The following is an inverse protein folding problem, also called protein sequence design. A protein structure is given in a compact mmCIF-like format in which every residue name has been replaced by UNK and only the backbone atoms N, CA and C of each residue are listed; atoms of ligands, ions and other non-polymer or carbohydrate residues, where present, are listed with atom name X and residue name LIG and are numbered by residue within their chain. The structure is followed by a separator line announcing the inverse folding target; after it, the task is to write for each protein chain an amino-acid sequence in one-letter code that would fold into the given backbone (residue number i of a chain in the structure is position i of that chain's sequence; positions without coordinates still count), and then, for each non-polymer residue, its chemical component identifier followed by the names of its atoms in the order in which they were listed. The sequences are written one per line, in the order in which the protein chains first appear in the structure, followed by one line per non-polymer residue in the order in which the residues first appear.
data_IF_999923984700
#
_entry.id   IF_999923984700
#
_cell.length_a   1.000
_cell.length_b   1.000
_cell.length_c   1.000
_cell.angle_alpha   90.00
_cell.angle_beta   90.00
_cell.angle_gamma   90.00
#
_symmetry.space_group_name_H-M   'P 1'
#
loop_
_entity.id
_entity.type
_entity.pdbx_description
1 polymer ?
#
# COMPACT_ATOMS: atom_id res chain seq x y z
N UNK A 1 -9.95 -39.60 -28.56
CA UNK A 1 -9.55 -40.18 -27.73
C UNK A 1 -9.46 -41.75 -27.85
N UNK A 2 -8.07 -42.53 -28.45
CA UNK A 2 -7.93 -43.56 -28.67
C UNK A 2 -7.50 -44.49 -27.18
N UNK A 3 -8.73 -44.89 -26.26
CA UNK A 3 -8.38 -45.89 -25.51
C UNK A 3 -7.75 -46.97 -26.09
N UNK A 4 -6.26 -47.27 -25.20
CA UNK A 4 -5.57 -48.62 -25.61
C UNK A 4 -6.26 -50.01 -25.83
N UNK A 5 -5.99 -50.62 -27.15
CA UNK A 5 -6.51 -51.53 -27.65
C UNK A 5 -6.66 -53.06 -26.50
N UNK A 6 -5.63 -52.82 -25.70
CA UNK A 6 -6.06 -53.89 -24.39
C UNK A 6 -6.95 -53.71 -23.34
N UNK A 7 -8.03 -52.22 -23.49
CA UNK A 7 -8.65 -51.94 -22.54
C UNK A 7 -9.70 -52.45 -23.29
N UNK A 8 -10.01 -52.51 -25.05
CA UNK A 8 -10.98 -53.50 -25.50
C UNK A 8 -11.04 -54.47 -25.36
N UNK A 9 -9.99 -55.47 -25.27
CA UNK A 9 -10.16 -56.81 -25.33
C UNK A 9 -10.76 -57.51 -24.04
N UNK A 10 -11.52 -57.91 -23.57
CA UNK A 10 -11.99 -58.78 -22.40
C UNK A 10 -10.76 -59.92 -22.15
N UNK A 11 -9.67 -59.53 -22.14
CA UNK A 11 -8.39 -60.23 -21.80
C UNK A 11 -8.92 -60.69 -20.18
N UNK A 12 -8.46 -62.19 -20.19
CA UNK A 12 -8.74 -62.50 -18.72
C UNK A 12 -6.89 -61.92 -17.91
N UNK A 13 -7.02 -61.74 -16.84
CA UNK A 13 -5.64 -61.69 -16.22
C UNK A 13 -4.80 -63.02 -16.36
N UNK A 14 -5.00 -63.86 -16.65
CA UNK A 14 -4.37 -64.90 -16.68
C UNK A 14 -3.60 -64.96 -18.05
N UNK A 15 -4.28 -64.49 -19.01
CA UNK A 15 -3.68 -64.18 -20.79
C UNK A 15 -2.48 -63.43 -20.74
N UNK A 16 -2.35 -62.31 -20.21
CA UNK A 16 -1.53 -61.59 -19.98
C UNK A 16 -0.04 -61.61 -19.56
N UNK A 17 0.76 -61.29 -20.87
CA UNK A 17 2.57 -61.92 -20.44
C UNK A 17 2.87 -61.04 -18.85
N UNK A 18 4.30 -61.54 -18.90
CA UNK A 18 4.70 -60.88 -17.51
C UNK A 18 4.97 -59.40 -17.67
N UNK A 19 4.51 -59.10 -18.85
CA UNK A 19 5.61 -57.79 -19.03
C UNK A 19 4.13 -56.57 -18.86
N UNK A 20 3.18 -56.96 -19.64
CA UNK A 20 1.58 -56.60 -19.47
C UNK A 20 1.02 -56.29 -18.26
N UNK A 21 1.18 -58.04 -16.83
CA UNK A 21 0.94 -57.89 -15.86
C UNK A 21 1.40 -56.74 -14.75
N UNK A 22 2.85 -56.20 -15.39
CA UNK A 22 3.96 -55.58 -14.28
C UNK A 22 3.34 -53.93 -14.57
N UNK A 23 3.00 -53.48 -15.91
CA UNK A 23 2.31 -52.33 -16.38
C UNK A 23 1.09 -52.02 -15.80
N UNK A 24 0.29 -53.20 -15.75
CA UNK A 24 -0.91 -52.61 -15.39
C UNK A 24 -1.17 -52.50 -14.02
N UNK A 25 -0.10 -52.92 -12.96
CA UNK A 25 0.03 -53.40 -11.37
C UNK A 25 0.77 -51.84 -11.26
N UNK A 26 1.80 -51.11 -12.74
CA UNK A 26 2.38 -49.61 -12.13
C UNK A 26 0.98 -48.85 -12.32
N UNK A 27 0.15 -49.07 -13.66
CA UNK A 27 -0.91 -48.09 -13.64
C UNK A 27 -1.71 -47.59 -12.70
N UNK A 28 -2.16 -49.37 -12.29
CA UNK A 28 -3.10 -49.40 -11.03
C UNK A 28 -2.61 -48.09 -9.70
N UNK A 29 -1.10 -48.73 -9.34
CA UNK A 29 -0.21 -47.84 -8.20
C UNK A 29 -0.55 -46.52 -8.31
N UNK A 30 -0.54 -46.28 -9.78
CA UNK A 30 -0.18 -44.78 -10.20
C UNK A 30 -1.75 -44.47 -9.75
N UNK A 31 -2.65 -44.83 -10.01
CA UNK A 31 -4.34 -44.42 -10.08
C UNK A 31 -4.72 -44.55 -8.55
N UNK A 32 -3.71 -45.46 -7.23
CA UNK A 32 -4.13 -45.69 -6.46
C UNK A 32 -3.66 -44.49 -5.74
N UNK A 33 -2.16 -44.07 -5.94
CA UNK A 33 -1.70 -42.98 -5.49
C UNK A 33 -2.26 -41.56 -5.93
N UNK A 34 -3.40 -41.78 -6.91
CA UNK A 34 -3.65 -40.57 -7.50
C UNK A 34 -4.97 -40.06 -6.41
N UNK A 35 -5.62 -40.93 -6.45
CA UNK A 35 -6.70 -41.32 -5.69
C UNK A 35 -7.06 -40.64 -3.99
N UNK A 36 -5.63 -41.37 -3.46
CA UNK A 36 -4.85 -41.16 -2.14
C UNK A 36 -5.10 -39.95 -2.11
N UNK A 37 -4.22 -39.05 -2.98
CA UNK A 37 -3.58 -37.68 -2.78
C UNK A 37 -5.17 -37.04 -2.94
N UNK A 38 -5.70 -37.47 -3.52
CA UNK A 38 -7.30 -36.28 -3.95
C UNK A 38 -8.07 -36.39 -2.68
N UNK A 39 -8.24 -37.48 -2.15
CA UNK A 39 -8.74 -38.07 -0.68
C UNK A 39 -8.16 -37.08 0.40
N UNK A 40 -6.82 -37.14 0.49
CA UNK A 40 -5.98 -36.15 1.41
C UNK A 40 -6.45 -34.97 1.15
N UNK A 41 -6.22 -34.19 -0.19
CA UNK A 41 -6.65 -32.99 -0.80
C UNK A 41 -8.16 -32.53 -0.07
N UNK A 42 -9.06 -33.28 -0.52
CA UNK A 42 -10.03 -33.36 -0.18
C UNK A 42 -10.41 -33.17 1.50
N UNK A 43 -9.77 -33.94 2.46
CA UNK A 43 -10.28 -33.65 3.58
C UNK A 43 -9.28 -32.67 4.04
N UNK A 44 -8.20 -32.24 3.54
CA UNK A 44 -7.33 -31.41 4.19
C UNK A 44 -7.44 -30.38 3.71
N UNK A 45 -8.45 -29.33 2.43
CA UNK A 45 -8.92 -28.63 2.18
C UNK A 45 -10.30 -27.99 2.61
N UNK A 46 -10.64 -28.71 3.01
CA UNK A 46 -12.53 -28.40 3.77
C UNK A 46 -12.19 -27.21 4.91
N UNK A 47 -13.44 -26.36 4.56
CA UNK A 47 -12.74 -25.17 5.79
C UNK A 47 -12.93 -25.45 7.42
N UNK A 48 -13.62 -26.76 7.70
CA UNK A 48 -13.45 -27.19 8.98
C UNK A 48 -12.20 -27.64 9.64
N UNK A 49 -11.37 -28.14 8.62
CA UNK A 49 -10.20 -28.74 8.79
C UNK A 49 -9.17 -27.45 9.38
N UNK A 50 -9.24 -26.33 8.11
CA UNK A 50 -8.51 -25.05 8.02
C UNK A 50 -8.35 -24.49 9.57
N UNK A 51 -9.65 -24.18 9.85
CA UNK A 51 -10.22 -24.06 11.20
C UNK A 51 -9.55 -24.48 12.64
N UNK A 52 -9.24 -26.11 12.26
CA UNK A 52 -8.75 -26.79 13.20
C UNK A 52 -7.70 -26.90 13.31
N UNK A 53 -6.48 -26.99 12.46
CA UNK A 53 -5.32 -26.99 12.39
C UNK A 53 -5.08 -25.54 12.46
N UNK A 54 -5.92 -24.30 12.27
CA UNK A 54 -5.39 -23.01 12.83
C UNK A 54 -5.34 -22.57 14.15
N UNK A 55 -6.62 -23.13 14.86
CA UNK A 55 -7.02 -23.31 16.68
C UNK A 55 -5.66 -24.65 17.15
N UNK A 56 -4.90 -25.50 16.55
CA UNK A 56 -4.57 -26.35 16.90
C UNK A 56 -2.75 -24.72 17.12
N UNK A 57 -2.68 -24.81 15.88
CA UNK A 57 -1.01 -24.05 16.20
C UNK A 57 -1.43 -22.58 16.74
N UNK A 58 -2.79 -21.91 16.52
CA UNK A 58 -2.77 -21.03 17.75
C UNK A 58 -2.26 -21.09 19.16
N UNK A 59 -3.30 -22.65 19.59
CA UNK A 59 -3.33 -23.06 21.07
C UNK A 59 -1.90 -23.19 21.37
N UNK A 60 -0.56 -23.57 20.47
CA UNK A 60 0.66 -24.18 20.46
C UNK A 60 1.65 -22.75 20.38
N UNK A 61 0.88 -21.88 20.35
CA UNK A 61 1.50 -20.41 19.82
C UNK A 61 2.78 -20.51 18.56
N UNK A 62 2.47 -21.94 17.79
CA UNK A 62 3.06 -21.14 16.78
C UNK A 62 2.48 -20.32 15.53
N UNK A 63 2.66 -19.53 15.76
CA UNK A 63 2.02 -18.42 14.81
C UNK A 63 2.72 -18.06 13.73
N UNK A 64 3.90 -19.08 13.44
CA UNK A 64 4.68 -19.13 11.62
C UNK A 64 3.53 -19.86 10.84
N UNK A 65 3.11 -20.94 11.58
CA UNK A 65 1.94 -21.92 10.83
C UNK A 65 0.39 -21.50 10.57
N UNK A 66 0.36 -20.35 11.87
CA UNK A 66 -1.36 -20.32 11.99
C UNK A 66 -1.17 -18.62 10.75
N UNK A 67 -0.29 -18.08 10.87
CA UNK A 67 0.24 -17.61 9.99
C UNK A 67 0.30 -17.47 8.02
N UNK A 68 0.45 -18.80 8.41
CA UNK A 68 0.20 -19.38 6.59
C UNK A 68 -1.03 -20.48 6.47
N UNK A 69 -1.87 -20.59 7.15
CA UNK A 69 -2.84 -20.62 6.99
C UNK A 69 -4.27 -19.20 7.13
N UNK A 70 -3.37 -18.54 7.50
CA UNK A 70 -4.26 -17.24 7.39
C UNK A 70 -4.36 -16.54 5.89
N UNK A 71 -5.42 -15.84 5.68
CA UNK A 71 -5.29 -14.88 4.55
C UNK A 71 -4.33 -13.72 4.40
N UNK A 72 -3.38 -13.77 4.76
CA UNK A 72 -2.61 -12.40 4.40
C UNK A 72 -2.76 -11.60 3.04
N UNK A 73 -2.78 -10.29 2.79
CA UNK A 73 -2.19 -9.91 1.79
C UNK A 73 -1.19 -9.53 0.76
N UNK A 74 -1.11 -10.01 -0.21
CA UNK A 74 -0.29 -10.61 -0.69
C UNK A 74 1.18 -8.84 -1.54
N UNK A 75 0.71 -7.57 -0.64
CA UNK A 75 1.20 -6.55 -1.09
C UNK A 75 2.70 -6.04 -0.68
N UNK A 76 3.29 -7.24 0.34
CA UNK A 76 4.31 -6.84 0.25
C UNK A 76 4.95 -5.67 1.86
N UNK A 77 3.53 -5.29 2.29
CA UNK A 77 3.41 -4.56 3.57
C UNK A 77 3.04 -5.31 4.69
N UNK A 78 2.48 -6.80 4.73
CA UNK A 78 1.73 -7.42 5.56
C UNK A 78 2.80 -9.37 5.19
N UNK A 79 3.58 -8.66 5.91
CA UNK A 79 4.98 -9.92 5.89
C UNK A 79 4.48 -10.96 7.22
N UNK A 80 4.85 -12.12 6.32
CA UNK A 80 4.99 -13.45 7.79
C UNK A 80 5.19 -13.11 8.95
N UNK A 81 6.66 -12.18 9.25
CA UNK A 81 7.31 -11.77 10.25
C UNK A 81 6.53 -11.03 11.10
N UNK A 82 6.07 -10.13 10.33
CA UNK A 82 5.13 -8.75 10.64
C UNK A 82 4.30 -9.73 11.63
N UNK A 83 2.93 -10.48 10.78
CA UNK A 83 2.44 -11.04 11.90
C UNK A 83 2.92 -11.50 12.81
N UNK A 84 4.09 -12.66 12.59
CA UNK A 84 4.50 -13.53 14.13
C UNK A 84 4.53 -12.18 15.12
N UNK A 85 5.13 -11.48 15.10
CA UNK A 85 5.22 -10.32 15.60
C UNK A 85 4.25 -9.64 16.27
N UNK A 86 3.35 -9.46 15.80
CA UNK A 86 1.92 -8.57 16.24
C UNK A 86 1.38 -9.73 17.39
N UNK A 87 1.10 -10.98 16.61
CA UNK A 87 0.49 -12.67 17.36
C UNK A 87 1.11 -12.33 19.17
N UNK A 88 2.69 -12.42 18.60
CA UNK A 88 3.40 -12.84 20.04
C UNK A 88 3.19 -11.40 20.80
N UNK A 89 2.74 -10.72 20.71
CA UNK A 89 2.49 -9.21 20.99
C UNK A 89 1.52 -9.01 22.12
N UNK A 90 0.09 -9.43 20.74
CA UNK A 90 -1.84 -9.67 21.10
C UNK A 90 -2.02 -10.34 21.05
N UNK A 91 -1.54 -11.57 20.95
CA UNK A 91 -2.56 -13.52 21.23
C UNK A 91 -3.09 -13.78 22.43
N UNK A 92 -4.15 -14.29 23.33
CA UNK A 92 -4.10 -15.05 23.82
C UNK A 92 -3.62 -16.11 23.89
N UNK A 93 -2.46 -15.81 25.10
CA UNK A 93 -1.77 -17.40 25.24
C UNK A 93 -2.27 -17.98 26.12
N UNK A 94 -1.68 -19.13 27.02
CA UNK A 94 -2.00 -20.06 27.75
C UNK A 94 -3.34 -20.19 27.60
N UNK A 95 -4.00 -20.97 26.46
CA UNK A 95 -4.68 -22.17 25.79
C UNK A 95 -4.70 -22.90 26.18
N UNK A 96 -5.48 -23.86 26.87
CA UNK A 96 -5.35 -25.24 27.92
C UNK A 96 -6.40 -25.85 26.73
N UNK A 97 -7.28 -25.78 25.83
CA UNK A 97 -8.38 -26.41 25.20
C UNK A 97 -8.64 -25.69 24.64
N UNK A 98 -9.40 -26.25 23.34
CA UNK A 98 -10.74 -25.20 22.66
C UNK A 98 -11.10 -26.30 21.82
N UNK A 99 -12.64 -26.16 21.74
CA UNK A 99 -13.59 -26.76 20.82
C UNK A 99 -14.54 -26.13 19.97
N UNK A 100 -14.50 -25.97 18.51
CA UNK A 100 -15.20 -25.61 17.13
C UNK A 100 -16.32 -26.50 17.22
N UNK A 101 -17.43 -25.18 17.00
CA UNK A 101 -18.81 -25.35 16.95
C UNK A 101 -19.48 -24.86 15.66
N UNK A 102 -20.07 -25.32 14.77
CA UNK A 102 -21.20 -24.85 14.07
C UNK A 102 -21.93 -24.22 14.66
N UNK A 103 -22.69 -23.54 14.45
CA UNK A 103 -23.64 -22.39 15.07
C UNK A 103 -24.93 -21.97 13.68
N UNK A 104 -26.23 -21.93 14.28
CA UNK A 104 -26.82 -21.20 13.31
C UNK A 104 -26.58 -20.03 12.69
N UNK A 105 -25.75 -18.81 13.51
CA UNK A 105 -25.42 -17.64 12.69
C UNK A 105 -24.29 -18.43 12.19
N UNK A 106 -23.39 -19.23 11.97
CA UNK A 106 -22.42 -19.26 11.56
C UNK A 106 -23.10 -19.69 9.99
N UNK A 107 -24.06 -20.70 10.00
CA UNK A 107 -24.50 -20.93 8.31
C UNK A 107 -25.30 -19.74 7.69
N UNK A 108 -25.67 -18.47 8.49
CA UNK A 108 -26.17 -17.08 8.00
C UNK A 108 -24.65 -16.65 7.25
N UNK A 109 -23.96 -16.33 7.39
CA UNK A 109 -22.20 -16.27 7.02
C UNK A 109 -22.21 -16.88 5.64
N UNK A 110 -22.51 -18.68 5.51
CA UNK A 110 -22.16 -19.17 4.95
C UNK A 110 -23.20 -18.83 3.25
N UNK A 111 -25.11 -18.64 3.90
CA UNK A 111 -25.60 -18.15 2.81
C UNK A 111 -25.27 -16.24 2.68
N UNK A 112 -25.41 -15.47 3.57
CA UNK A 112 -24.46 -13.97 2.99
C UNK A 112 -23.28 -14.59 1.62
N UNK A 113 -22.47 -14.96 2.07
CA UNK A 113 -21.41 -14.56 1.41
C UNK A 113 -21.52 -15.45 0.28
N UNK A 114 -22.40 -15.97 0.00
CA UNK A 114 -22.43 -17.20 -1.36
C UNK A 114 -21.56 -18.46 -1.02
N UNK A 115 -21.30 -18.87 0.22
CA UNK A 115 -20.18 -19.96 0.30
C UNK A 115 -19.00 -19.64 0.06
N UNK A 116 -18.85 -18.32 -0.17
CA UNK A 116 -17.29 -17.89 -0.05
C UNK A 116 -16.74 -17.86 1.59
N UNK A 117 -17.20 -18.13 2.58
CA UNK A 117 -16.84 -17.49 3.82
C UNK A 117 -17.34 -18.86 4.78
N UNK A 118 -16.84 -19.53 5.78
CA UNK A 118 -17.70 -20.21 6.79
C UNK A 118 -17.42 -19.66 7.98
N UNK A 119 -18.25 -19.26 8.87
CA UNK A 119 -17.85 -19.28 10.15
C UNK A 119 -17.81 -20.13 11.12
N UNK A 120 -16.76 -20.04 12.43
CA UNK A 120 -16.85 -20.86 13.32
C UNK A 120 -16.86 -20.49 14.49
N UNK A 121 -17.42 -21.01 15.35
CA UNK A 121 -17.30 -20.88 16.71
C UNK A 121 -16.38 -21.43 18.11
N UNK A 122 -14.98 -20.62 18.38
CA UNK A 122 -14.44 -21.18 18.66
C UNK A 122 -14.45 -21.11 20.15
N UNK A 123 -14.96 -21.83 21.14
CA UNK A 123 -14.66 -21.93 22.68
C UNK A 123 -13.66 -22.56 23.13
N UNK A 124 -12.64 -21.92 23.80
CA UNK A 124 -11.60 -22.14 24.29
C UNK A 124 -11.68 -21.84 25.82
N UNK A 125 -10.64 -22.67 26.93
CA UNK A 125 -10.37 -22.19 27.75
C UNK A 125 -8.88 -21.72 28.44
N UNK A 126 -8.69 -20.53 28.99
CA UNK A 126 -7.18 -19.85 29.69
C UNK A 126 -6.98 -20.63 30.82
N UNK A 127 -5.80 -20.63 31.38
CA UNK A 127 -5.12 -20.79 32.35
C UNK A 127 -5.65 -20.91 33.51
N UNK A 128 -6.77 -19.50 33.44
CA UNK A 128 -6.97 -18.85 34.74
C UNK A 128 -8.48 -19.89 34.50
N UNK A 129 -8.58 -20.82 34.32
CA UNK A 129 -9.97 -21.77 34.08
C UNK A 129 -11.23 -21.15 33.32
N UNK A 130 -11.16 -19.71 32.96
CA UNK A 130 -11.91 -19.13 32.43
C UNK A 130 -12.33 -19.60 30.49
N UNK A 131 -14.08 -19.45 30.23
CA UNK A 131 -14.25 -19.98 28.75
C UNK A 131 -14.25 -18.43 28.39
N UNK A 132 -13.88 -18.06 27.15
CA UNK A 132 -13.80 -17.51 26.23
C UNK A 132 -14.30 -18.43 24.98
N UNK A 133 -15.08 -17.14 23.86
CA UNK A 133 -15.53 -17.55 22.99
C UNK A 133 -15.64 -16.69 21.60
N UNK A 134 -14.59 -17.22 20.49
CA UNK A 134 -14.40 -16.03 19.70
C UNK A 134 -15.23 -16.56 18.11
N UNK A 135 -15.60 -16.07 17.28
CA UNK A 135 -15.95 -16.47 15.94
C UNK A 135 -14.48 -16.21 15.06
N UNK A 136 -13.95 -17.41 14.31
CA UNK A 136 -13.10 -17.38 13.85
C UNK A 136 -14.01 -17.36 11.80
N UNK A 137 -13.86 -17.04 10.85
CA UNK A 137 -14.12 -17.26 9.91
C UNK A 137 -13.08 -17.46 8.57
N UNK A 138 -13.40 -18.80 7.91
CA UNK A 138 -12.66 -19.04 7.05
C UNK A 138 -12.91 -18.64 5.90
N UNK A 139 -12.39 -18.13 5.01
CA UNK A 139 -12.93 -17.87 3.50
C UNK A 139 -11.74 -18.89 2.08
N UNK A 140 -12.26 -18.81 1.43
CA UNK A 140 -12.34 -19.02 -0.01
C UNK A 140 -11.54 -18.43 -0.38
N UNK A 141 -10.33 -18.76 -1.02
CA UNK A 141 -9.21 -18.57 -1.71
C UNK A 141 -9.53 -18.36 -3.06
N UNK A 142 -9.41 -17.56 -3.93
CA UNK A 142 -9.64 -17.18 -5.72
C UNK A 142 -8.34 -18.00 -6.01
N UNK A 143 -7.12 -18.24 -5.63
CA UNK A 143 -6.65 -19.07 -6.43
C UNK A 143 -6.35 -20.67 -6.43
N UNK A 144 -6.66 -21.65 -6.71
CA UNK A 144 -6.78 -22.81 -6.96
C UNK A 144 -5.50 -23.46 -7.06
N UNK A 145 -5.37 -24.49 -5.83
CA UNK A 145 -4.09 -25.54 -5.54
C UNK A 145 -4.61 -26.32 -6.58
N UNK A 146 -3.65 -26.82 -7.69
CA UNK A 146 -3.66 -27.94 -8.73
C UNK A 146 -4.70 -27.88 -9.38
N UNK A 147 -5.21 -26.88 -9.98
CA UNK A 147 -6.23 -26.59 -10.52
C UNK A 147 -7.38 -26.54 -10.50
N UNK A 148 -7.66 -27.46 -9.03
CA UNK A 148 -9.15 -28.44 -9.12
C UNK A 148 -9.84 -28.21 -7.76
N UNK A 149 -8.46 -27.59 -6.65
CA UNK A 149 -9.27 -27.88 -5.08
C UNK A 149 -8.89 -26.60 -4.81
N UNK A 150 -10.15 -25.86 -4.27
CA UNK A 150 -10.54 -25.00 -3.55
C UNK A 150 -9.40 -24.45 -2.10
N UNK A 151 -8.67 -23.74 -1.97
CA UNK A 151 -7.79 -23.45 -0.70
C UNK A 151 -8.82 -22.66 0.05
N UNK A 152 -8.65 -22.69 1.84
CA UNK A 152 -9.32 -21.95 2.34
C UNK A 152 -8.49 -21.69 3.28
N UNK A 153 -8.29 -20.15 3.57
CA UNK A 153 -7.91 -19.23 4.48
C UNK A 153 -8.30 -19.13 5.96
N UNK A 154 -7.65 -18.48 6.99
CA UNK A 154 -8.50 -17.93 8.38
C UNK A 154 -8.44 -16.20 7.75
N UNK A 155 -9.51 -15.58 7.70
CA UNK A 155 -9.40 -14.34 7.40
C UNK A 155 -8.44 -13.93 8.40
N UNK A 156 -8.07 -12.63 8.24
CA UNK A 156 -7.07 -11.54 8.81
C UNK A 156 -7.46 -10.42 8.55
N UNK A 157 -8.86 -9.92 8.73
CA UNK A 157 -9.38 -8.38 8.56
C UNK A 157 -9.44 -8.44 10.00
N UNK A 158 -9.21 -9.35 11.24
CA UNK A 158 -9.09 -8.44 12.57
C UNK A 158 -7.97 -8.43 13.06
N UNK A 159 -6.84 -8.34 12.23
CA UNK A 159 -5.37 -7.88 12.65
C UNK A 159 -5.19 -7.12 11.49
N UNK A 160 -5.53 -7.50 10.34
CA UNK A 160 -5.04 -6.22 8.97
C UNK A 160 -5.97 -5.16 8.77
N UNK A 161 -5.48 -4.24 8.66
CA UNK A 161 -6.00 -2.63 8.41
C UNK A 161 -6.03 -2.51 7.00
N UNK A 162 -7.47 -3.21 6.57
CA UNK A 162 -7.53 -3.20 4.49
C UNK A 162 -7.94 -1.40 4.95
N UNK A 163 -8.14 -1.39 3.74
CA UNK A 163 -8.01 -0.11 3.09
C UNK A 163 -7.57 1.56 3.82
N UNK A 164 -6.15 1.06 4.08
CA UNK A 164 -5.29 2.15 5.15
C UNK A 164 -5.13 3.39 4.40
N UNK A 165 -5.67 4.38 4.08
CA UNK A 165 -5.29 5.63 3.03
C UNK A 165 -4.47 6.29 3.78
N UNK A 166 -3.16 6.43 2.62
CA UNK A 166 -2.20 7.33 3.36
C UNK A 166 -1.77 8.99 2.27
N UNK A 167 -1.84 9.46 2.69
CA UNK A 167 -2.01 11.17 1.75
C UNK A 167 -0.69 11.82 2.12
N UNK A 168 0.02 11.85 0.57
CA UNK A 168 1.57 12.17 0.85
C UNK A 168 1.55 13.13 0.21
N UNK A 169 2.53 14.28 0.67
CA UNK A 169 2.73 15.39 -0.72
C UNK A 169 2.91 14.82 -1.92
N UNK A 170 2.09 15.87 -2.98
CA UNK A 170 2.86 15.17 -4.73
C UNK A 170 4.37 14.93 -5.12
N UNK A 171 4.64 13.77 -5.79
CA UNK A 171 6.00 13.61 -6.24
C UNK A 171 6.90 13.11 -5.04
N UNK A 172 6.42 13.04 -3.87
CA UNK A 172 7.34 12.25 -2.74
C UNK A 172 7.13 10.35 -2.84
N UNK A 173 9.06 10.05 -2.54
CA UNK A 173 9.17 8.75 -2.04
C UNK A 173 9.14 8.34 -0.78
N UNK A 174 8.06 7.69 -0.59
CA UNK A 174 7.83 7.16 0.93
C UNK A 174 8.24 5.60 1.42
N UNK A 175 8.18 5.02 2.30
CA UNK A 175 8.85 4.04 3.34
C UNK A 175 7.84 3.68 4.11
N UNK A 176 7.09 2.19 4.49
CA UNK A 176 6.60 2.00 5.40
C UNK A 176 7.35 0.94 6.07
N UNK A 177 7.50 0.95 7.33
CA UNK A 177 8.79 0.02 7.72
C UNK A 177 9.54 -0.23 7.33
N UNK A 178 10.56 0.61 6.62
CA UNK A 178 11.96 0.25 5.34
C UNK A 178 11.45 -0.29 3.97
N UNK A 179 10.26 -0.79 3.88
CA UNK A 179 9.48 -1.07 2.59
C UNK A 179 9.08 0.01 1.99
N UNK A 180 9.41 0.16 0.45
CA UNK A 180 9.34 1.19 -0.55
C UNK A 180 7.67 1.02 -0.44
N UNK A 181 7.25 2.25 -0.78
CA UNK A 181 5.55 2.48 -0.90
C UNK A 181 5.76 2.43 -2.70
N UNK A 182 4.96 1.30 -3.38
CA UNK A 182 4.89 1.51 -4.72
C UNK A 182 3.61 2.31 -5.66
N UNK A 183 4.11 2.51 -6.97
CA UNK A 183 2.98 3.12 -7.25
C UNK A 183 1.31 2.43 -7.61
N UNK A 184 1.79 0.99 -7.88
CA UNK A 184 0.26 -0.12 -7.68
C UNK A 184 -0.72 0.43 -6.06
N UNK A 185 -0.03 0.82 -5.38
CA UNK A 185 -0.82 1.43 -4.22
C UNK A 185 -1.79 2.85 -4.21
N UNK A 186 -0.80 3.49 -5.33
CA UNK A 186 -1.57 5.04 -5.15
C UNK A 186 -2.76 4.76 -6.09
N UNK A 187 -3.82 5.86 -5.48
CA UNK A 187 -4.78 6.05 -5.94
C UNK A 187 -5.12 7.15 -7.63
N UNK A 188 -5.83 6.91 -8.35
CA UNK A 188 -6.13 7.97 -9.02
C UNK A 188 -6.59 9.19 -8.35
N UNK A 189 -6.18 10.34 -8.10
CA UNK A 189 -6.87 11.44 -7.26
C UNK A 189 -6.20 12.77 -8.08
N UNK A 190 -6.89 13.81 -8.50
CA UNK A 190 -6.95 14.86 -9.29
C UNK A 190 -6.51 15.90 -8.17
N UNK A 191 -6.41 15.80 -6.63
CA UNK A 191 -5.81 16.69 -5.90
C UNK A 191 -4.16 17.12 -6.64
N UNK A 192 -3.83 18.15 -6.87
CA UNK A 192 -2.81 18.87 -7.35
C UNK A 192 -1.69 18.66 -6.04
N UNK A 193 -1.77 18.52 -5.20
CA UNK A 193 -1.09 18.69 -3.76
C UNK A 193 -0.49 17.97 -2.74
N UNK A 194 -1.43 16.93 -2.72
CA UNK A 194 -0.98 14.97 -2.05
C UNK A 194 -2.11 14.06 -2.90
N UNK A 195 -1.48 13.16 -3.01
CA UNK A 195 -1.53 11.99 -3.67
C UNK A 195 -2.01 10.70 -2.38
N UNK A 196 -3.19 10.13 -2.71
CA UNK A 196 -3.39 9.45 -1.53
C UNK A 196 -2.95 7.86 -2.49
N UNK A 197 -2.34 7.05 -1.64
CA UNK A 197 -2.02 5.64 -1.03
C UNK A 197 -3.11 4.92 -0.64
N UNK A 198 -3.72 3.93 -1.11
CA UNK A 198 -4.16 2.79 -0.43
C UNK A 198 -3.45 1.20 -0.07
N UNK A 199 -3.46 1.25 1.47
CA UNK A 199 -2.15 -0.21 1.35
C UNK A 199 -3.30 -0.92 2.65
N UNK A 200 -2.74 -2.29 2.49
CA UNK A 200 -3.06 -2.78 3.87
C UNK A 200 -1.87 -3.33 4.73
N UNK A 201 -2.31 -3.23 5.78
CA UNK A 201 -1.25 -3.25 6.61
C UNK A 201 -1.32 -4.16 8.06
N UNK A 202 -0.57 -4.63 8.62
CA UNK A 202 -0.65 -4.91 10.27
C UNK A 202 -1.07 -4.00 11.30
N UNK A 203 -2.36 -4.08 11.81
CA UNK A 203 -3.03 -2.78 12.83
C UNK A 203 -2.08 -3.14 13.84
N UNK A 204 -1.88 -1.72 13.82
CA UNK A 204 -0.71 -0.90 15.22
C UNK A 204 0.31 -0.27 14.51
N UNK A 205 1.21 0.39 15.74
CA UNK A 205 2.28 1.35 15.01
C UNK A 205 3.30 0.54 13.67
N UNK A 206 3.16 1.72 12.97
CA UNK A 206 4.16 1.21 11.94
C UNK A 206 5.00 2.69 12.14
N UNK A 207 6.36 2.86 11.53
CA UNK A 207 7.22 4.03 10.67
C UNK A 207 7.05 4.44 9.63
N UNK A 208 7.03 5.70 9.08
CA UNK A 208 7.44 6.40 8.14
C UNK A 208 8.35 7.08 7.57
N UNK A 209 8.85 7.27 6.47
CA UNK A 209 9.90 8.06 6.22
C UNK A 209 9.30 8.18 4.79
N UNK A 210 9.27 9.89 4.45
CA UNK A 210 8.61 10.34 2.93
C UNK A 210 10.05 11.55 2.87
N UNK A 211 10.31 11.03 1.75
CA UNK A 211 11.71 12.15 0.74
C UNK A 211 10.84 13.24 -0.09
N UNK A 212 10.82 14.02 -0.16
CA UNK A 212 10.57 15.56 -1.21
C UNK A 212 11.70 16.08 -1.66
N UNK A 213 11.90 16.56 -2.83
CA UNK A 213 13.05 17.28 -3.13
C UNK A 213 12.79 18.70 -2.64
N UNK A 214 14.26 19.19 -2.54
CA UNK A 214 14.31 19.89 -1.78
C UNK A 214 13.99 20.65 -0.47
N UNK A 215 13.01 19.42 0.46
CA UNK A 215 12.82 19.12 1.75
C UNK A 215 13.81 18.10 2.88
N UNK A 216 14.06 18.53 4.21
CA UNK A 216 14.26 17.45 4.67
C UNK A 216 13.28 16.34 5.31
N UNK A 217 14.37 15.07 5.14
CA UNK A 217 13.63 13.48 5.27
C UNK A 217 12.89 13.58 5.92
N UNK A 218 11.19 13.44 5.99
CA UNK A 218 10.22 13.44 7.01
C UNK A 218 10.30 11.97 7.80
N UNK A 219 10.46 11.57 8.94
CA UNK A 219 10.28 10.65 9.88
C UNK A 219 9.47 10.85 10.76
N UNK A 220 8.42 9.57 11.15
CA UNK A 220 7.45 9.78 12.15
C UNK A 220 6.98 8.36 12.53
N UNK A 221 5.86 8.56 13.36
CA UNK A 221 5.21 6.73 13.37
C UNK A 221 3.38 7.27 12.81
N UNK A 222 3.05 6.44 12.63
CA UNK A 222 1.55 6.55 12.92
C UNK A 222 0.73 5.08 13.07
N UNK A 223 -0.55 5.23 13.49
CA UNK A 223 -0.88 3.95 13.72
C UNK A 223 -2.09 3.36 12.77
N UNK A 224 -1.74 2.16 12.40
CA UNK A 224 -2.79 1.60 11.48
C UNK A 224 -4.07 0.94 12.05
N UNK A 225 -4.58 1.28 11.64
CA UNK A 225 -6.17 0.58 11.94
C UNK A 225 -7.36 0.33 10.50
N UNK A 226 -8.20 -0.59 10.15
CA UNK A 226 -9.26 -0.98 9.18
C UNK A 226 -9.80 0.65 9.19
N UNK A 227 -9.86 0.74 7.50
CA UNK A 227 -10.40 2.36 7.25
C UNK A 227 -9.83 3.42 7.44
N UNK A 228 -9.06 3.15 8.21
CA UNK A 228 -8.03 4.61 8.94
C UNK A 228 -7.23 4.82 7.87
N UNK A 229 -6.88 6.57 8.07
CA UNK A 229 -6.27 7.21 7.30
C UNK A 229 -4.75 7.98 8.39
N UNK A 230 -3.35 8.59 7.30
CA UNK A 230 -2.53 9.10 7.76
C UNK A 230 -2.12 10.16 6.57
N UNK A 231 -1.91 11.26 7.63
CA UNK A 231 -1.97 12.88 6.72
C UNK A 231 -0.31 12.91 6.71
N UNK A 232 0.56 13.39 5.88
CA UNK A 232 1.98 14.03 6.15
C UNK A 232 1.62 15.03 5.06
N UNK A 233 1.73 16.08 6.02
CA UNK A 233 1.48 17.60 5.09
C UNK A 233 2.61 18.60 6.04
N UNK A 234 3.09 18.52 6.84
CA UNK A 234 4.14 19.72 7.68
C UNK A 234 5.72 18.62 7.33
N UNK A 235 5.76 19.39 6.67
CA UNK A 235 7.96 18.87 5.70
C UNK A 235 8.42 20.47 6.10
N UNK A 236 9.48 19.83 6.52
CA UNK A 236 10.24 21.09 6.81
C UNK A 236 11.75 21.02 5.41
N UNK A 237 11.59 22.58 4.75
CA UNK A 237 12.97 22.74 3.82
C UNK A 237 14.19 22.44 4.28
N UNK A 238 15.18 21.83 3.47
CA UNK A 238 16.23 21.35 3.71
C UNK A 238 17.10 22.88 3.44
N UNK A 239 18.13 23.05 4.09
CA UNK A 239 19.10 24.16 3.63
C UNK A 239 19.52 24.23 2.12
N UNK A 240 19.57 23.01 1.71
CA UNK A 240 19.79 23.07 0.18
C UNK A 240 18.98 23.59 -0.31
N UNK A 241 17.74 23.16 -0.10
CA UNK A 241 16.31 23.41 -0.96
C UNK A 241 16.27 25.06 -0.73
N UNK A 242 16.57 25.25 0.79
CA UNK A 242 16.59 27.24 0.43
C UNK A 242 17.44 27.45 -0.43
N UNK A 243 18.77 27.06 -0.61
CA UNK A 243 19.73 27.78 -1.28
C UNK A 243 19.00 27.80 -3.20
N UNK A 244 18.18 26.43 -3.18
CA UNK A 244 17.87 26.21 -4.89
C UNK A 244 16.72 26.95 -4.72
N UNK A 245 15.76 27.33 -3.91
CA UNK A 245 14.37 28.13 -4.16
C UNK A 245 14.56 30.07 -4.21
N UNK A 246 16.10 30.11 -3.20
CA UNK A 246 16.44 31.75 -3.13
C UNK A 246 17.06 31.62 -4.61
N UNK A 247 17.73 30.73 -4.96
CA UNK A 247 18.90 31.21 -6.95
C UNK A 247 17.30 31.00 -7.70
N UNK A 248 16.48 29.92 -7.64
CA UNK A 248 15.24 29.93 -8.43
C UNK A 248 14.51 31.44 -8.78
N UNK A 249 14.22 32.03 -7.31
CA UNK A 249 13.63 33.33 -7.17
C UNK A 249 14.29 34.47 -7.79
N UNK A 250 15.59 34.88 -7.64
CA UNK A 250 16.55 35.47 -8.29
C UNK A 250 16.73 35.25 -10.05
N UNK A 251 16.26 33.81 -9.97
CA UNK A 251 16.45 33.97 -11.85
C UNK A 251 15.20 34.31 -12.72
N UNK A 252 13.94 34.18 -11.60
CA UNK A 252 12.83 34.27 -12.25
C UNK A 252 12.93 36.04 -11.95
N UNK A 253 12.89 36.86 -10.99
CA UNK A 253 13.05 37.89 -10.64
C UNK A 253 14.09 38.93 -11.87
N UNK A 254 15.30 38.41 -11.73
CA UNK A 254 16.13 38.91 -13.04
C UNK A 254 15.75 38.74 -14.49
N UNK A 255 14.87 37.29 -14.79
CA UNK A 255 14.29 37.50 -16.34
C UNK A 255 12.92 38.24 -16.39
N UNK A 256 12.41 38.77 -15.40
CA UNK A 256 11.30 39.48 -15.03
C UNK A 256 11.29 41.02 -15.11
N UNK A 257 12.73 41.47 -14.84
CA UNK A 257 13.24 42.94 -14.79
C UNK A 257 13.86 42.96 -16.03
N UNK A 258 14.28 41.82 -16.13
CA UNK A 258 15.20 42.17 -17.98
C UNK A 258 14.32 42.30 -18.94
N UNK A 259 12.76 41.30 -19.09
CA UNK A 259 12.07 41.38 -19.89
C UNK A 259 11.58 42.51 -19.87
N UNK A 260 10.93 43.25 -18.44
CA UNK A 260 9.88 44.38 -18.41
C UNK A 260 11.37 45.55 -18.75
N UNK A 261 12.70 45.57 -18.81
CA UNK A 261 13.57 46.81 -19.38
C UNK A 261 13.09 46.65 -20.73
N UNK A 262 13.17 45.28 -21.36
CA UNK A 262 13.14 45.44 -23.00
C UNK A 262 11.69 45.96 -23.73
N UNK A 263 11.03 46.45 -22.58
CA UNK A 263 9.46 46.52 -23.60
C UNK A 263 8.61 45.62 -23.72
N UNK A 264 9.14 44.28 -23.14
CA UNK A 264 8.63 42.39 -23.33
C UNK A 264 7.09 42.60 -23.25
N UNK A 265 6.12 42.15 -23.75
CA UNK A 265 4.73 41.62 -23.15
C UNK A 265 4.75 41.01 -21.71
N UNK A 266 3.47 40.64 -21.16
CA UNK A 266 3.81 39.26 -19.98
C UNK A 266 3.76 38.13 -20.85
N UNK A 267 3.42 38.07 -21.84
CA UNK A 267 2.88 36.90 -22.32
C UNK A 267 4.98 35.92 -22.35
N UNK A 268 5.92 36.70 -22.50
CA UNK A 268 7.17 36.08 -22.41
C UNK A 268 7.33 36.05 -20.91
N UNK A 269 7.17 36.32 -19.97
CA UNK A 269 7.67 35.75 -18.68
C UNK A 269 6.21 35.00 -18.08
N UNK A 270 5.06 34.78 -18.73
CA UNK A 270 4.07 34.12 -18.47
C UNK A 270 4.04 32.78 -17.69
N UNK A 271 5.29 31.95 -18.20
CA UNK A 271 5.56 30.79 -17.63
C UNK A 271 6.58 30.65 -16.74
N UNK A 272 6.82 31.86 -16.18
CA UNK A 272 7.33 31.76 -14.94
C UNK A 272 6.49 31.70 -13.90
N UNK A 273 5.41 31.46 -14.40
CA UNK A 273 4.10 31.35 -13.31
C UNK A 273 3.21 30.20 -13.41
N UNK A 274 2.91 29.67 -12.06
CA UNK A 274 1.94 28.49 -12.36
C UNK A 274 0.64 29.28 -13.76
N UNK A 275 0.15 27.99 -14.01
CA UNK A 275 -1.32 28.05 -15.14
C UNK A 275 -2.34 28.68 -15.26
N UNK A 276 -2.43 28.43 -13.60
CA UNK A 276 -3.55 28.54 -13.21
C UNK A 276 -3.56 29.59 -11.86
N UNK A 277 -2.73 30.21 -11.47
CA UNK A 277 -2.41 30.74 -10.11
C UNK A 277 -3.34 32.10 -10.04
N UNK A 278 -4.34 32.04 -9.38
CA UNK A 278 -4.74 33.50 -8.89
C UNK A 278 -3.88 34.66 -8.89
N UNK A 279 -2.62 34.68 -8.44
CA UNK A 279 -1.63 35.41 -8.27
C UNK A 279 -1.22 35.74 -9.96
N UNK A 280 -1.62 35.70 -10.96
CA UNK A 280 -1.18 35.39 -12.38
C UNK A 280 -1.41 36.95 -12.83
N UNK A 281 -2.88 36.98 -12.59
CA UNK A 281 -3.38 38.77 -12.72
C UNK A 281 -2.91 39.68 -11.89
N UNK A 282 -2.38 40.01 -10.48
CA UNK A 282 -1.26 40.43 -9.94
C UNK A 282 -0.57 41.05 -10.69
N UNK A 283 0.46 39.64 -10.67
CA UNK A 283 1.68 39.64 -11.55
C UNK A 283 1.64 40.30 -12.59
N UNK A 284 0.59 40.40 -13.53
CA UNK A 284 0.36 40.74 -14.46
C UNK A 284 0.26 42.35 -14.78
N UNK A 285 -0.29 42.66 -13.69
CA UNK A 285 -0.61 44.72 -12.95
C UNK A 285 0.92 44.93 -12.62
N UNK A 286 1.13 44.33 -12.04
CA UNK A 286 2.47 44.59 -11.26
C UNK A 286 3.79 44.48 -12.65
N UNK A 287 3.74 43.68 -13.31
CA UNK A 287 4.68 43.88 -14.50
C UNK A 287 4.45 44.75 -15.13
N UNK A 288 3.27 45.28 -15.97
CA UNK A 288 2.93 46.47 -16.33
C UNK A 288 3.33 47.71 -15.82
N UNK A 289 2.67 48.02 -14.42
CA UNK A 289 3.77 48.88 -13.85
C UNK A 289 5.03 48.84 -14.05
N UNK A 290 5.61 48.09 -13.09
CA UNK A 290 7.39 47.79 -13.61
C UNK A 290 7.47 48.39 -15.12
N UNK A 291 6.93 47.83 -16.14
CA UNK A 291 7.35 48.14 -17.44
C UNK A 291 7.39 49.43 -17.75
N UNK A 292 6.35 49.95 -17.32
CA UNK A 292 6.13 51.62 -17.11
C UNK A 292 7.55 52.06 -16.76
N UNK A 293 7.94 51.79 -15.71
CA UNK A 293 8.59 52.76 -15.03
C UNK A 293 9.83 52.16 -15.51
N UNK A 294 10.33 51.32 -16.33
CA UNK A 294 11.78 51.11 -16.33
C UNK A 294 11.62 51.30 -18.14
N UNK A 295 10.59 51.30 -18.95
CA UNK A 295 10.26 51.91 -20.10
C UNK A 295 10.38 52.75 -20.91
N UNK A 296 10.01 53.96 -20.24
CA UNK A 296 9.41 55.39 -20.82
C UNK A 296 10.37 56.15 -19.83
N UNK A 297 10.73 57.25 -21.02
CA UNK A 297 12.29 57.80 -20.36
C UNK A 297 11.45 58.79 -19.68
N UNK A 298 10.13 58.93 -18.95
CA UNK A 298 9.79 59.72 -17.68
C UNK A 298 10.27 58.61 -16.45
N UNK A 299 10.43 57.43 -16.50
CA UNK A 299 10.88 56.67 -15.07
C UNK A 299 12.00 57.03 -14.61
N UNK A 300 11.94 56.89 -13.29
CA UNK A 300 12.95 57.30 -12.91
C UNK A 300 14.45 56.70 -12.63
N UNK A 301 14.13 55.28 -12.94
CA UNK A 301 14.99 54.08 -13.34
C UNK A 301 15.84 53.99 -14.61
N UNK A 302 16.62 54.77 -15.04
CA UNK A 302 16.95 54.65 -16.45
C UNK A 302 18.19 54.16 -17.08
N UNK A 303 19.10 53.77 -16.25
CA UNK A 303 19.93 52.49 -16.48
C UNK A 303 20.52 51.47 -16.37
N UNK A 304 20.51 51.10 -14.81
CA UNK A 304 20.81 49.62 -14.86
C UNK A 304 19.76 49.15 -13.21
N UNK A 305 19.12 48.08 -12.92
CA UNK A 305 18.87 47.53 -11.83
C UNK A 305 19.41 46.07 -11.71
N UNK A 306 19.97 45.93 -10.77
CA UNK A 306 21.08 44.84 -10.07
C UNK A 306 20.39 44.13 -8.68
N UNK A 307 20.01 43.21 -9.07
CA UNK A 307 19.36 42.33 -8.02
C UNK A 307 20.65 41.67 -7.50
N UNK A 308 20.98 42.14 -6.59
CA UNK A 308 22.34 41.31 -5.34
C UNK A 308 21.77 40.29 -4.71
N UNK A 309 20.90 40.23 -4.06
CA UNK A 309 20.45 39.02 -2.89
C UNK A 309 19.03 38.92 -2.95
N UNK A 310 18.47 37.60 -2.94
CA UNK A 310 17.10 37.47 -2.47
C UNK A 310 17.19 36.12 -1.18
N UNK A 311 16.96 36.71 -0.50
CA UNK A 311 16.40 35.87 1.13
C UNK A 311 15.09 35.91 1.56
N UNK A 312 14.58 34.53 1.12
CA UNK A 312 12.99 33.66 1.54
C UNK A 312 13.40 33.60 3.14
N UNK A 313 11.60 34.05 3.37
CA UNK A 313 10.81 33.34 4.18
C UNK A 313 10.23 32.29 4.37
N UNK A 314 10.35 30.85 4.31
CA UNK A 314 9.50 29.91 3.65
C UNK A 314 8.09 29.62 4.80
N UNK A 315 7.25 29.64 4.31
CA UNK A 315 5.95 28.71 5.15
C UNK A 315 5.22 27.63 4.70
N UNK A 316 5.80 26.87 4.79
CA UNK A 316 5.04 25.65 3.57
C UNK A 316 4.69 24.59 4.66
N UNK A 317 2.96 24.40 3.83
CA UNK A 317 1.67 23.70 3.97
C UNK A 317 1.61 22.57 2.98
N UNK A 318 2.15 21.20 3.83
CA UNK A 318 2.20 20.26 2.27
C UNK A 318 3.10 20.56 1.39
N UNK A 319 2.77 20.50 0.29
CA UNK A 319 3.92 20.53 -1.22
C UNK A 319 3.64 22.28 -1.29
N UNK A 320 2.77 23.11 -0.93
CA UNK A 320 2.50 24.45 -1.17
C UNK A 320 3.04 25.42 -0.18
N UNK A 321 3.38 26.44 -0.87
CA UNK A 321 4.18 27.53 0.76
C UNK A 321 4.10 28.90 -0.07
N UNK A 322 3.91 29.84 0.93
CA UNK A 322 4.05 31.13 0.73
C UNK A 322 5.41 31.65 0.87
N UNK A 323 6.19 31.92 0.08
CA UNK A 323 7.88 32.15 0.38
C UNK A 323 7.63 34.10 0.44
N UNK A 324 7.93 34.77 1.64
CA UNK A 324 8.11 35.94 1.43
C UNK A 324 9.58 36.20 1.73
N UNK A 325 10.05 37.26 0.90
CA UNK A 325 11.51 37.69 1.03
C UNK A 325 11.37 39.16 0.58
N UNK A 326 13.07 39.01 1.02
CA UNK A 326 13.53 41.00 1.12
C UNK A 326 14.12 40.37 -0.55
N UNK A 327 14.29 41.44 -1.22
CA UNK A 327 15.37 42.20 -2.34
C UNK A 327 16.39 43.18 -2.24
N UNK A 328 17.22 42.74 -2.08
CA UNK A 328 18.16 43.99 -2.56
C UNK A 328 18.49 44.05 -3.61
N UNK A 329 18.59 45.31 -4.19
CA UNK A 329 18.68 45.93 -5.43
C UNK A 329 19.30 47.39 -5.63
N UNK A 330 20.22 47.63 -6.33
CA UNK A 330 20.89 48.86 -6.50
C UNK A 330 20.36 49.31 -8.19
N UNK A 331 20.09 50.18 -8.26
CA UNK A 331 19.56 51.66 -9.50
C UNK A 331 20.46 52.41 -9.42
N UNK A 332 20.61 52.74 -11.06
CA UNK A 332 21.17 53.90 -11.28
C UNK A 332 20.25 54.69 -12.03
N UNK A 333 20.02 56.17 -11.50
CA UNK A 333 19.17 56.96 -12.36
C UNK A 333 19.79 57.90 -13.58
#
# INVERSE_FOLDING_TARGET
SRVPQFIRDKRSWSDMTTGQKKAVKRIAAGILMVAVFCIIEVCHGRPEAVAERYCKAYMQENWKKAGRLSDLPENGYVTQDEYVSYMKKNAVTGISGYEIKETKENRQTEVESGGKQRAFTVAYKTEDNKEKTKTLIVQKQKKRTLLFFTDWKVSSDEIVANDFNLYLPAGSKAWIDDIKLTEDSKLKDDSDNLEQYKVSLIEGEHKIKVKVPCFRMYRSGFRASDKGNATISKMKISENGKKKFNRKMQDILNAYVKAAKAGKSFSEVAGLFEKDSSCKKENKEFYNDLKKQLGSGDGYITKEVKLDNYEGKYVISGVTGVVRGTLSYDYKV
#
